data_IF_130548221986
#
_entry.id   IF_130548221986
#
_cell.length_a   1.000
_cell.length_b   1.000
_cell.length_c   1.000
_cell.angle_alpha   90.00
_cell.angle_beta   90.00
_cell.angle_gamma   90.00
#
_symmetry.space_group_name_H-M   'P 1'
#
loop_
_entity.id
_entity.type
_entity.pdbx_description
1 polymer ?
#
# COMPACT_ATOMS: atom_id res chain seq x y z
N UNK A 1 -47.21 9.71 -23.12
CA UNK A 1 -45.81 9.07 -23.73
C UNK A 1 -45.02 9.95 -22.86
N UNK A 2 -45.43 11.44 -22.52
CA UNK A 2 -43.97 12.13 -21.56
C UNK A 2 -43.58 11.14 -20.28
N UNK A 3 -44.42 11.04 -19.94
CA UNK A 3 -44.20 10.26 -18.44
C UNK A 3 -43.15 8.95 -18.13
N UNK A 4 -43.47 8.32 -19.32
CA UNK A 4 -42.85 6.90 -19.71
C UNK A 4 -41.45 7.14 -19.98
N UNK A 5 -41.08 8.28 -21.42
CA UNK A 5 -39.72 8.72 -21.36
C UNK A 5 -38.94 9.41 -20.01
N UNK A 6 -39.37 10.01 -19.14
CA UNK A 6 -38.79 10.21 -17.90
C UNK A 6 -38.87 9.20 -17.07
N UNK A 7 -39.49 8.10 -16.82
CA UNK A 7 -39.40 7.34 -15.79
C UNK A 7 -38.11 6.12 -16.60
N UNK A 8 -37.97 6.11 -18.29
CA UNK A 8 -36.69 5.66 -18.63
C UNK A 8 -35.49 6.37 -18.26
N UNK A 9 -35.54 7.40 -18.93
CA UNK A 9 -34.48 8.07 -18.48
C UNK A 9 -33.88 8.31 -17.11
N UNK A 10 -34.64 8.17 -15.88
CA UNK A 10 -34.11 8.16 -14.51
C UNK A 10 -33.64 6.76 -14.55
N UNK A 11 -34.42 5.67 -14.95
CA UNK A 11 -33.43 4.62 -14.36
C UNK A 11 -32.11 4.32 -15.47
N UNK A 12 -32.03 4.75 -16.47
CA UNK A 12 -31.01 4.67 -17.18
C UNK A 12 -29.48 5.53 -16.54
N UNK A 13 -30.10 6.50 -16.07
CA UNK A 13 -29.40 7.38 -15.11
C UNK A 13 -28.94 7.04 -14.02
N UNK A 14 -29.83 6.36 -13.17
CA UNK A 14 -29.35 5.67 -11.90
C UNK A 14 -28.13 4.62 -12.05
N UNK A 15 -28.79 3.79 -13.14
CA UNK A 15 -28.12 2.69 -13.54
C UNK A 15 -26.37 2.47 -13.86
N UNK A 16 -26.41 3.74 -14.89
CA UNK A 16 -25.39 4.72 -15.04
C UNK A 16 -24.21 5.07 -14.51
N UNK A 17 -24.98 6.03 -13.31
CA UNK A 17 -24.03 6.55 -12.20
C UNK A 17 -23.92 5.52 -10.89
N UNK A 18 -24.71 4.49 -11.16
CA UNK A 18 -24.12 3.15 -9.86
C UNK A 18 -22.56 2.68 -10.22
N UNK A 19 -22.12 2.93 -11.28
CA UNK A 19 -20.81 1.98 -11.30
C UNK A 19 -19.82 2.83 -11.30
N UNK A 20 -19.92 4.75 -10.65
CA UNK A 20 -19.16 5.32 -10.63
C UNK A 20 -18.17 5.12 -9.56
N UNK A 21 -18.99 3.94 -8.02
CA UNK A 21 -18.22 3.99 -7.42
C UNK A 21 -17.62 3.20 -7.28
N UNK A 22 -16.40 3.70 -6.81
CA UNK A 22 -14.90 3.37 -5.35
C UNK A 22 -14.12 2.03 -6.34
N UNK A 23 -13.09 2.30 -7.42
CA UNK A 23 -11.82 1.84 -7.68
C UNK A 23 -11.41 1.62 -6.21
N UNK A 24 -11.54 0.92 -5.13
CA UNK A 24 -10.40 0.95 -4.44
C UNK A 24 -8.81 0.85 -5.16
N UNK A 25 -8.18 1.75 -4.59
CA UNK A 25 -6.71 2.10 -5.08
C UNK A 25 -5.85 0.67 -4.35
N UNK A 26 -6.04 0.05 -4.14
CA UNK A 26 -5.45 -1.22 -3.47
C UNK A 26 -3.89 -1.60 -4.67
N UNK A 27 -3.03 -1.43 -3.55
CA UNK A 27 -1.71 -1.73 -4.16
C UNK A 27 -0.53 -2.77 -3.84
N UNK A 28 -1.27 -3.39 -2.85
CA UNK A 28 -0.67 -4.57 -2.34
C UNK A 28 -1.47 -5.63 -2.17
N UNK A 29 -0.66 -6.52 -2.88
CA UNK A 29 -1.55 -8.12 -2.90
C UNK A 29 -0.70 -9.24 -2.37
N UNK A 30 -1.21 -10.53 -1.69
CA UNK A 30 -1.02 -11.62 -1.39
C UNK A 30 -0.32 -12.59 -2.38
N UNK A 31 -0.93 -12.04 -3.84
CA UNK A 31 -0.04 -12.69 -4.49
C UNK A 31 0.19 -11.69 -6.02
N UNK A 32 1.72 -12.30 -6.07
CA UNK A 32 3.04 -11.62 -6.59
C UNK A 32 2.13 -12.03 -8.18
N UNK A 33 2.56 -10.81 -9.27
CA UNK A 33 2.19 -11.10 -10.57
C UNK A 33 3.14 -10.58 -11.30
N UNK A 34 3.47 -10.89 -12.55
CA UNK A 34 5.03 -10.53 -13.23
C UNK A 34 5.03 -9.17 -13.37
N UNK A 35 6.22 -8.19 -12.79
CA UNK A 35 6.23 -7.05 -13.10
C UNK A 35 6.21 -6.37 -11.69
N UNK A 36 5.34 -7.27 -10.82
CA UNK A 36 5.26 -6.47 -9.47
C UNK A 36 6.45 -6.39 -8.23
N UNK A 37 6.66 -5.71 -7.81
CA UNK A 37 7.50 -5.75 -6.62
C UNK A 37 7.36 -6.53 -5.43
N UNK A 38 8.36 -7.64 -5.22
CA UNK A 38 7.93 -8.47 -4.15
C UNK A 38 8.52 -7.40 -2.86
N UNK A 39 7.76 -7.13 -1.92
CA UNK A 39 7.76 -6.42 -0.74
C UNK A 39 8.37 -7.47 0.25
N UNK A 40 7.36 -8.90 -0.06
CA UNK A 40 8.33 -10.03 0.82
C UNK A 40 8.09 -11.19 0.15
N UNK A 41 9.29 -11.84 -0.18
CA UNK A 41 10.07 -13.28 -0.62
C UNK A 41 10.30 -14.25 -0.04
N UNK A 42 9.16 -15.16 -0.12
CA UNK A 42 9.49 -16.44 0.67
C UNK A 42 9.58 -15.98 2.35
N UNK A 43 9.02 -15.02 2.88
CA UNK A 43 8.95 -14.93 4.51
C UNK A 43 10.26 -13.44 4.35
N UNK A 44 10.85 -13.45 3.60
CA UNK A 44 12.34 -12.22 3.65
C UNK A 44 11.75 -11.08 3.26
N UNK A 45 11.58 -10.01 4.08
CA UNK A 45 11.06 -8.81 4.08
C UNK A 45 12.08 -8.23 2.84
N UNK A 46 11.89 -7.24 2.23
CA UNK A 46 12.40 -6.52 1.07
C UNK A 46 13.56 -5.36 1.91
N UNK A 47 14.49 -4.66 2.27
CA UNK A 47 15.48 -4.35 2.50
C UNK A 47 14.81 -2.39 2.21
N UNK A 48 14.97 -2.01 3.45
CA UNK A 48 14.38 -0.77 3.40
C UNK A 48 16.05 0.57 3.53
N UNK A 49 15.94 1.77 2.35
CA UNK A 49 16.85 2.56 2.51
C UNK A 49 16.28 3.94 2.75
N UNK A 50 16.75 4.33 3.55
CA UNK A 50 16.28 6.13 3.96
C UNK A 50 17.86 6.76 4.71
N UNK A 51 17.43 8.03 4.00
CA UNK A 51 18.82 9.03 4.58
C UNK A 51 18.65 9.19 6.37
N UNK A 52 19.91 8.85 6.83
CA UNK A 52 20.02 9.32 8.52
C UNK A 52 19.71 10.95 9.06
N UNK A 53 20.11 11.43 7.95
CA UNK A 53 19.76 12.97 8.19
C UNK A 53 18.60 13.67 7.87
N UNK A 54 17.47 12.37 7.91
CA UNK A 54 16.03 12.99 7.65
C UNK A 54 15.66 13.53 8.76
N UNK A 55 14.38 14.06 9.37
CA UNK A 55 13.46 14.46 10.29
C UNK A 55 13.51 13.15 11.17
N UNK A 56 13.41 13.41 12.37
CA UNK A 56 13.49 12.33 13.54
C UNK A 56 11.97 11.65 13.58
N UNK A 57 11.22 12.47 12.86
CA UNK A 57 9.72 11.83 12.43
C UNK A 57 9.64 10.59 11.80
N UNK A 58 10.35 10.83 10.44
CA UNK A 58 10.52 10.24 9.49
C UNK A 58 11.50 9.06 9.76
N UNK A 59 12.34 8.76 11.04
CA UNK A 59 13.11 7.84 11.22
C UNK A 59 12.06 6.82 12.22
N UNK A 60 11.48 7.61 12.85
CA UNK A 60 10.45 6.93 13.74
C UNK A 60 9.30 6.25 13.09
N UNK A 61 9.41 6.74 11.79
CA UNK A 61 7.79 6.29 10.93
C UNK A 61 8.59 4.97 10.41
N UNK A 62 9.60 4.80 9.92
CA UNK A 62 10.31 4.18 9.28
C UNK A 62 10.74 2.30 10.11
N UNK A 63 11.33 3.19 11.54
CA UNK A 63 11.84 1.81 12.43
C UNK A 63 10.01 1.12 13.05
N UNK A 64 8.99 1.94 13.00
CA UNK A 64 7.55 1.72 13.03
C UNK A 64 7.15 0.42 12.01
N UNK A 65 7.44 0.97 10.43
CA UNK A 65 7.02 0.28 9.34
C UNK A 65 7.88 -1.35 9.15
N UNK A 66 9.11 -0.97 9.78
CA UNK A 66 10.12 -2.11 10.05
C UNK A 66 9.62 -3.19 10.87
N UNK A 67 9.01 -2.73 11.82
CA UNK A 67 8.42 -3.70 13.21
C UNK A 67 7.44 -4.30 12.35
N UNK A 68 6.45 -3.38 11.69
CA UNK A 68 5.00 -4.03 10.59
C UNK A 68 5.36 -4.96 9.98
N UNK A 69 6.32 -5.02 9.17
CA UNK A 69 7.17 -5.89 8.20
C UNK A 69 7.47 -7.49 9.26
N UNK A 70 7.78 -7.05 10.37
CA UNK A 70 7.95 -8.23 11.72
C UNK A 70 7.57 -9.10 11.50
N UNK A 71 5.89 -8.68 12.10
CA UNK A 71 4.85 -9.33 12.37
C UNK A 71 4.29 -9.81 11.74
N UNK A 72 4.01 -9.24 9.96
CA UNK A 72 3.68 -9.64 8.78
C UNK A 72 4.01 -10.75 8.02
N UNK A 73 5.65 -11.04 8.11
CA UNK A 73 6.43 -11.97 7.25
C UNK A 73 7.06 -13.24 8.15
N UNK A 74 6.63 -12.82 9.41
CA UNK A 74 6.64 -14.24 10.24
C UNK A 74 8.14 -14.02 10.99
N UNK A 75 8.72 -12.62 11.91
CA UNK A 75 9.52 -12.57 12.68
C UNK A 75 10.86 -12.44 11.87
N UNK A 76 11.49 -12.16 10.43
CA UNK A 76 12.08 -11.67 9.79
C UNK A 76 11.68 -10.24 9.76
N UNK A 77 13.33 -9.85 9.93
CA UNK A 77 13.43 -7.64 9.70
C UNK A 77 13.82 -7.77 8.74
N UNK A 78 13.21 -6.30 7.90
CA UNK A 78 14.35 -5.82 7.30
C UNK A 78 15.04 -5.42 7.26
N UNK A 79 16.07 -5.58 6.73
CA UNK A 79 17.77 -4.98 6.53
C UNK A 79 17.64 -3.72 6.35
N UNK A 80 18.52 -3.10 6.95
CA UNK A 80 19.13 -1.18 6.21
C UNK A 80 19.90 -1.43 5.70
N UNK A 81 19.83 -0.74 4.52
CA UNK A 81 21.19 -0.49 3.49
C UNK A 81 21.36 0.74 3.68
N UNK A 82 22.10 1.33 5.07
CA UNK A 82 22.28 2.71 4.80
C UNK A 82 23.69 2.44 5.93
N UNK A 83 24.14 3.67 5.67
CA UNK A 83 25.27 4.36 6.52
C UNK A 83 25.44 3.61 8.10
N UNK A 84 26.78 2.32 8.41
CA UNK A 84 26.70 2.03 9.22
C UNK A 84 26.56 2.47 10.63
N UNK A 85 25.71 1.78 11.05
CA UNK A 85 25.12 2.57 12.78
C UNK A 85 26.03 2.60 14.18
N UNK A 86 26.69 4.04 13.51
CA UNK A 86 27.78 4.45 14.21
C UNK A 86 27.23 5.51 15.54
N UNK A 87 26.10 6.00 15.37
CA UNK A 87 25.04 6.49 16.25
C UNK A 87 24.39 5.75 16.75
N UNK A 88 25.06 5.61 18.11
CA UNK A 88 24.15 4.61 19.41
C UNK A 88 23.66 5.88 20.19
N UNK A 89 22.35 5.69 20.62
CA UNK A 89 21.56 6.65 21.15
C UNK A 89 22.26 6.48 23.02
#
# INVERSE_FOLDING_TARGET
MMRLFFTLFLVIFFASNSNAQLRESKFIFQEAQAGDLALVDRGSPLSLHFDLKNDKVVLRAVENRRQDFEMVAGRLKPSYLGPPQSVQL
#
